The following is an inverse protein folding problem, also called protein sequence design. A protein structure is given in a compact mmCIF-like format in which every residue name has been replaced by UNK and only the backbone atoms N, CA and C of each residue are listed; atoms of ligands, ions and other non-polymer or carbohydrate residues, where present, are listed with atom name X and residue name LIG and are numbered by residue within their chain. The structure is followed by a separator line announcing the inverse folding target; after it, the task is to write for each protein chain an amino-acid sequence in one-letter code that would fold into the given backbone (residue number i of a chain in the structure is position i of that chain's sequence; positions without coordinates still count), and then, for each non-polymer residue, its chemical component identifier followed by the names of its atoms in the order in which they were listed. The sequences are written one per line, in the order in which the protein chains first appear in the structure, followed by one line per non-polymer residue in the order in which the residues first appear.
data_IF_085327619781
#
_entry.id   IF_085327619781
#
_cell.length_a   1.000
_cell.length_b   1.000
_cell.length_c   1.000
_cell.angle_alpha   90.00
_cell.angle_beta   90.00
_cell.angle_gamma   90.00
#
_symmetry.space_group_name_H-M   'P 1'
#
loop_
_entity.id
_entity.type
_entity.pdbx_description
1 polymer ?
#
# COMPACT_ATOMS: atom_id res chain seq x y z
N UNK A 1 2.31 15.62 5.05
CA UNK A 1 1.79 14.36 5.26
C UNK A 1 3.57 14.06 5.34
N UNK A 2 3.54 13.09 6.47
CA UNK A 2 5.13 13.20 6.98
C UNK A 2 5.09 11.41 7.27
N UNK A 3 6.35 10.84 6.70
CA UNK A 3 6.74 9.55 6.71
C UNK A 3 8.02 9.55 7.40
N UNK A 4 8.04 8.46 8.42
CA UNK A 4 9.07 7.85 8.97
C UNK A 4 9.73 6.80 8.92
N UNK A 5 10.57 6.66 8.85
CA UNK A 5 11.51 5.94 8.65
C UNK A 5 12.53 5.10 9.76
N UNK A 6 12.00 4.00 10.16
CA UNK A 6 12.90 3.20 11.24
C UNK A 6 13.95 2.00 10.98
N UNK A 7 15.06 1.91 11.64
CA UNK A 7 15.93 0.93 11.66
C UNK A 7 14.69 -0.42 12.38
N UNK A 8 14.38 -1.83 11.40
CA UNK A 8 13.99 -2.68 12.66
C UNK A 8 14.57 -2.89 13.86
N UNK A 9 13.72 -3.23 14.54
CA UNK A 9 14.52 -3.27 16.46
C UNK A 9 15.03 -4.79 15.81
N UNK A 10 15.57 -5.37 17.20
CA UNK A 10 16.21 -6.02 17.32
C UNK A 10 15.10 -7.04 17.99
N UNK A 11 14.06 -6.79 18.64
CA UNK A 11 13.21 -7.28 19.13
C UNK A 11 11.70 -6.45 19.06
N UNK A 12 10.72 -6.76 19.38
CA UNK A 12 9.09 -6.38 19.25
C UNK A 12 8.84 -5.99 20.36
N UNK A 13 8.77 -5.09 20.97
CA UNK A 13 8.19 -4.62 22.36
C UNK A 13 7.96 -2.88 22.22
N UNK A 14 7.34 -2.49 23.51
CA UNK A 14 7.14 -1.12 23.32
C UNK A 14 8.41 -0.41 23.80
N UNK A 15 8.68 0.16 22.88
CA UNK A 15 9.87 0.49 22.87
C UNK A 15 10.06 2.14 22.31
N UNK A 16 11.23 3.14 22.84
CA UNK A 16 11.80 4.04 21.71
C UNK A 16 12.60 3.89 20.45
N UNK A 17 12.67 4.18 19.29
CA UNK A 17 13.47 3.79 18.17
C UNK A 17 13.70 5.43 17.70
N UNK A 18 15.22 4.98 17.20
CA UNK A 18 15.41 6.05 16.63
C UNK A 18 14.91 6.55 15.33
N UNK A 19 14.37 7.26 14.59
CA UNK A 19 14.46 7.46 13.27
C UNK A 19 15.20 7.66 12.45
N UNK A 20 15.61 6.93 11.60
CA UNK A 20 16.19 7.03 10.43
C UNK A 20 16.30 7.84 9.14
N UNK A 21 15.41 8.29 9.03
CA UNK A 21 14.88 9.03 7.83
C UNK A 21 13.29 9.81 8.31
N UNK A 22 13.27 10.73 7.73
CA UNK A 22 12.06 12.14 7.22
C UNK A 22 11.76 11.97 6.10
N UNK A 23 10.61 12.07 5.75
CA UNK A 23 10.00 12.33 4.42
C UNK A 23 8.73 13.43 4.83
N UNK A 24 8.86 14.38 4.19
CA UNK A 24 7.83 14.84 4.29
C UNK A 24 7.24 15.62 3.23
N UNK A 25 5.62 15.12 2.81
CA UNK A 25 5.33 15.44 1.59
C UNK A 25 4.21 16.20 1.32
N UNK A 26 3.41 17.14 0.47
CA UNK A 26 2.34 17.36 -0.12
C UNK A 26 1.65 17.38 -1.47
N UNK A 27 0.30 16.98 -1.63
CA UNK A 27 -0.18 16.72 -2.81
C UNK A 27 -1.54 16.93 -2.81
N UNK A 28 -2.10 17.02 -4.14
CA UNK A 28 -3.54 17.35 -4.53
C UNK A 28 -4.68 16.64 -4.13
N UNK A 29 -4.31 15.11 -3.13
CA UNK A 29 -4.77 14.05 -2.67
C UNK A 29 -5.25 14.87 -0.99
N UNK A 30 -6.90 13.97 -1.01
CA UNK A 30 -7.42 14.37 0.50
C UNK A 30 -7.21 13.25 1.55
N UNK A 31 -7.02 12.05 0.90
CA UNK A 31 -6.70 10.96 2.06
C UNK A 31 -6.31 9.87 1.88
N UNK A 32 -5.18 9.50 2.48
CA UNK A 32 -4.57 8.21 1.98
C UNK A 32 -3.99 7.50 3.12
N UNK A 33 -4.60 6.07 3.11
CA UNK A 33 -4.25 4.93 3.86
C UNK A 33 -3.44 3.73 3.62
N UNK A 34 -2.71 4.02 2.55
CA UNK A 34 -1.86 3.07 1.89
C UNK A 34 -0.50 3.37 1.33
N UNK A 35 0.69 2.73 2.28
CA UNK A 35 1.88 2.90 1.75
C UNK A 35 2.31 1.44 1.67
N UNK A 36 3.35 1.77 0.28
CA UNK A 36 3.85 0.31 -0.26
C UNK A 36 5.22 0.82 -0.06
N UNK A 37 5.97 -0.28 -0.33
CA UNK A 37 7.40 0.01 -0.74
C UNK A 37 7.87 -1.68 -0.91
N UNK A 38 8.41 -1.08 -1.93
CA UNK A 38 9.19 -2.16 -3.27
C UNK A 38 10.61 -2.83 -2.99
N UNK A 39 11.11 -3.93 -3.61
CA UNK A 39 12.23 -4.74 -2.77
C UNK A 39 13.33 -3.80 -3.35
N UNK A 40 13.22 -2.51 -3.96
CA UNK A 40 14.51 -1.90 -3.94
C UNK A 40 14.78 -0.81 -2.45
N UNK A 41 13.37 -0.30 -2.03
CA UNK A 41 13.52 0.69 -0.82
C UNK A 41 12.57 1.82 -1.55
N UNK A 42 11.71 1.89 -3.01
CA UNK A 42 11.50 3.12 -3.32
C UNK A 42 9.63 2.76 -2.56
N UNK A 43 9.46 3.98 -2.28
CA UNK A 43 7.70 4.39 -1.37
C UNK A 43 6.97 4.96 -2.59
N UNK A 44 5.50 3.82 -2.15
CA UNK A 44 4.31 4.58 -3.10
C UNK A 44 3.69 5.11 -2.17
N UNK A 45 2.73 5.67 -2.24
CA UNK A 45 1.53 5.93 -1.41
C UNK A 45 0.38 5.99 -2.37
N UNK A 46 -1.12 5.67 -1.76
CA UNK A 46 -2.42 5.46 -2.51
C UNK A 46 -3.30 6.66 -2.32
N UNK A 47 -4.23 6.96 -2.94
CA UNK A 47 -4.84 8.25 -2.11
C UNK A 47 -6.07 7.09 -2.42
N UNK A 48 -7.30 7.45 -1.13
CA UNK A 48 -8.43 6.65 -1.50
C UNK A 48 -9.37 7.16 -2.75
N UNK A 49 -9.79 6.25 -3.39
CA UNK A 49 -11.06 5.96 -4.02
C UNK A 49 -12.23 6.16 -3.34
N UNK A 50 -13.55 6.73 -3.77
CA UNK A 50 -14.64 6.69 -3.48
C UNK A 50 -16.04 7.13 -4.39
N UNK A 51 -16.86 7.59 -3.53
CA UNK A 51 -18.00 7.92 -4.73
C UNK A 51 -17.75 9.37 -5.77
N UNK A 52 -17.79 9.27 -7.30
CA UNK A 52 -17.05 9.98 -8.09
C UNK A 52 -15.74 10.87 -7.53
N UNK A 53 -14.89 10.01 -7.25
CA UNK A 53 -13.17 10.05 -7.27
C UNK A 53 -12.24 8.90 -7.40
N UNK A 54 -11.18 9.21 -8.29
CA UNK A 54 -10.59 8.44 -8.30
C UNK A 54 -9.22 8.50 -7.28
N UNK A 55 -8.56 7.53 -6.96
CA UNK A 55 -7.22 7.11 -6.27
C UNK A 55 -6.65 7.31 -7.24
N UNK A 56 -5.49 8.10 -6.42
CA UNK A 56 -3.77 8.07 -7.32
C UNK A 56 -2.83 7.48 -6.29
N UNK A 57 -1.89 7.01 -7.43
CA UNK A 57 -0.82 6.00 -7.00
C UNK A 57 0.06 7.28 -7.01
N UNK A 58 1.02 7.12 -6.56
CA UNK A 58 2.17 7.98 -6.53
C UNK A 58 3.50 7.33 -6.08
N UNK A 59 4.65 7.38 -6.81
CA UNK A 59 6.03 7.53 -6.51
C UNK A 59 6.56 8.79 -5.69
N UNK A 60 6.98 8.10 -4.43
CA UNK A 60 7.54 9.41 -3.64
C UNK A 60 9.27 9.37 -3.70
N UNK A 61 9.79 10.06 -4.56
CA UNK A 61 11.17 10.67 -4.80
C UNK A 61 12.03 10.38 -3.83
N UNK A 62 13.04 9.28 -3.83
CA UNK A 62 14.41 9.31 -3.11
C UNK A 62 15.27 9.99 -2.36
N UNK A 63 14.83 11.19 -3.54
CA UNK A 63 15.43 12.81 -2.60
C UNK A 63 14.80 13.42 -1.78
N UNK A 64 13.53 13.04 -1.80
CA UNK A 64 12.90 13.66 -0.51
C UNK A 64 12.81 13.59 0.83
N UNK A 65 13.88 12.11 1.41
CA UNK A 65 14.35 11.72 2.42
C UNK A 65 15.16 12.96 2.82
N UNK A 66 15.01 13.12 4.19
CA UNK A 66 15.67 14.39 5.06
C UNK A 66 16.14 15.63 4.22
N UNK A 67 14.53 15.81 3.77
CA UNK A 67 14.58 17.36 3.62
C UNK A 67 13.85 18.09 4.58
N UNK A 68 14.11 19.22 4.74
CA UNK A 68 13.62 19.65 5.78
C UNK A 68 12.32 21.14 5.27
N UNK A 69 11.95 20.32 3.66
CA UNK A 69 10.35 20.96 3.78
C UNK A 69 9.71 19.98 3.44
N UNK A 70 8.60 20.01 3.07
CA UNK A 70 7.40 19.64 2.10
C UNK A 70 7.73 19.78 0.87
N UNK A 71 8.10 18.31 0.19
CA UNK A 71 7.96 18.17 -1.39
C UNK A 71 6.55 17.98 -2.19
N UNK A 72 6.72 18.62 -3.06
CA UNK A 72 5.22 18.68 -3.66
C UNK A 72 5.27 17.29 -4.65
N UNK A 73 4.37 16.41 -4.56
CA UNK A 73 4.52 15.09 -5.36
C UNK A 73 3.05 14.93 -6.06
N UNK A 74 3.23 15.08 -7.42
CA UNK A 74 1.79 15.31 -7.88
C UNK A 74 1.84 14.48 -9.99
N UNK A 75 3.11 13.63 -9.81
CA UNK A 75 3.26 12.84 -10.84
C UNK A 75 3.07 11.47 -10.81
N UNK A 76 1.99 10.92 -11.14
CA UNK A 76 1.17 9.72 -10.83
C UNK A 76 0.41 9.24 -11.65
N UNK A 77 -0.20 7.82 -11.43
CA UNK A 77 -1.42 7.20 -12.14
C UNK A 77 -2.81 7.13 -11.55
N UNK A 78 -3.64 7.54 -12.13
CA UNK A 78 -5.19 6.91 -11.60
C UNK A 78 -5.08 5.83 -11.56
N UNK A 79 -6.12 5.53 -10.11
CA UNK A 79 -6.41 3.87 -10.11
C UNK A 79 -7.55 4.09 -10.83
N UNK A 80 -7.64 2.34 -12.02
CA UNK A 80 -8.91 2.40 -12.85
C UNK A 80 -9.99 1.71 -11.78
N UNK A 81 -9.73 1.51 -10.74
CA UNK A 81 -10.97 1.21 -9.93
C UNK A 81 -11.87 2.02 -8.92
N UNK A 82 -13.04 1.63 -9.23
CA UNK A 82 -13.94 2.58 -7.89
C UNK A 82 -14.51 2.16 -6.54
N UNK A 83 -14.64 2.69 -5.98
CA UNK A 83 -15.34 2.01 -4.27
C UNK A 83 -16.20 2.84 -4.36
N UNK A 84 -17.50 1.87 -3.44
CA UNK A 84 -18.37 2.26 -2.24
C UNK A 84 -18.14 3.44 -1.62
N UNK A 85 -17.40 2.64 -0.98
CA UNK A 85 -16.82 3.42 -0.02
C UNK A 85 -15.17 4.12 0.32
N UNK A 86 -14.74 4.61 1.56
CA UNK A 86 -13.04 5.12 0.63
C UNK A 86 -12.18 4.31 1.39
N UNK A 87 -11.38 4.18 0.09
CA UNK A 87 -10.80 2.84 0.04
C UNK A 87 -9.76 2.95 -1.17
N UNK A 88 -8.20 2.56 -1.44
CA UNK A 88 -8.12 1.73 -0.64
C UNK A 88 -7.78 1.89 1.32
N UNK A 89 -7.18 0.57 1.76
CA UNK A 89 -7.26 0.51 2.88
C UNK A 89 -5.76 0.09 3.39
N UNK A 90 -5.54 -0.87 2.14
CA UNK A 90 -3.80 -1.72 2.59
C UNK A 90 -3.25 -1.58 1.20
N UNK A 91 -2.35 -1.92 1.19
CA UNK A 91 -1.82 -2.88 0.25
C UNK A 91 -0.50 -3.64 0.26
N UNK A 92 0.19 -4.16 -0.50
CA UNK A 92 1.44 -4.74 -0.46
C UNK A 92 2.20 -5.28 -1.90
N UNK A 93 3.55 -4.76 -2.18
CA UNK A 93 4.16 -5.15 -2.83
C UNK A 93 5.03 -6.76 -2.33
N UNK A 94 4.74 -7.54 -3.76
CA UNK A 94 5.71 -8.85 -3.01
C UNK A 94 6.98 -8.49 -3.17
N UNK A 95 7.71 -9.65 -2.09
CA UNK A 95 8.91 -9.91 -2.45
C UNK A 95 10.03 -9.87 -3.50
N UNK A 96 9.44 -10.01 -4.76
CA UNK A 96 10.28 -10.29 -5.71
C UNK A 96 10.20 -9.22 -6.34
N UNK A 97 8.96 -7.81 -6.33
CA UNK A 97 8.53 -6.34 -6.65
C UNK A 97 7.76 -6.61 -8.19
N UNK A 98 7.44 -8.12 -8.14
CA UNK A 98 6.59 -8.15 -9.84
C UNK A 98 5.24 -8.53 -9.89
N UNK A 99 5.00 -8.09 -8.75
CA UNK A 99 3.21 -8.33 -7.93
C UNK A 99 2.92 -7.47 -6.94
N UNK A 100 1.37 -6.67 -7.07
CA UNK A 100 1.10 -5.91 -6.19
C UNK A 100 -0.67 -6.11 -5.83
N UNK A 101 -0.47 -6.21 -4.38
CA UNK A 101 -1.84 -5.89 -3.82
C UNK A 101 -2.26 -4.72 -3.27
N UNK A 102 -3.65 -4.72 -3.50
CA UNK A 102 -4.81 -3.51 -2.87
C UNK A 102 -5.59 -3.73 -2.45
N UNK A 103 -5.72 -3.72 -1.09
CA UNK A 103 -7.25 -3.84 -0.62
C UNK A 103 -8.22 -2.28 -0.31
N UNK A 104 -9.30 -2.93 -0.56
CA UNK A 104 -10.40 -2.39 -0.06
C UNK A 104 -11.67 -2.94 0.60
N UNK A 105 -12.49 -2.45 1.27
CA UNK A 105 -13.75 -3.16 2.26
C UNK A 105 -13.77 -3.98 1.24
N UNK A 106 -14.36 -4.07 0.21
CA UNK A 106 -14.89 -5.07 -0.84
C UNK A 106 -14.19 -6.31 -1.66
N UNK A 107 -12.73 -5.62 -1.90
CA UNK A 107 -11.99 -6.31 -2.78
C UNK A 107 -10.96 -6.49 -2.86
N UNK A 108 -9.93 -7.04 -2.90
CA UNK A 108 -8.73 -7.60 -2.94
C UNK A 108 -8.21 -7.47 -4.61
N UNK A 109 -7.75 -6.36 -4.74
CA UNK A 109 -7.26 -5.77 -6.17
C UNK A 109 -5.63 -6.76 -6.19
N UNK A 110 -5.10 -7.32 -7.69
CA UNK A 110 -3.82 -8.12 -7.76
C UNK A 110 -3.61 -7.33 -9.14
N UNK A 111 -2.49 -6.79 -9.68
CA UNK A 111 -1.58 -6.81 -10.51
C UNK A 111 0.27 -7.32 -10.96
N UNK A 112 0.34 -7.86 -11.70
CA UNK A 112 1.19 -8.47 -12.52
C UNK A 112 1.95 -7.16 -13.12
N UNK A 113 3.05 -7.31 -12.47
CA UNK A 113 4.43 -5.97 -12.83
C UNK A 113 5.71 -6.78 -13.08
N UNK A 114 5.75 -7.01 -13.82
CA UNK A 114 6.96 -8.54 -14.05
C UNK A 114 8.47 -7.36 -14.54
N UNK A 115 8.39 -6.12 -14.74
CA UNK A 115 9.51 -4.87 -15.02
C UNK A 115 9.44 -4.23 -14.14
N UNK A 116 8.47 -4.54 -13.00
CA UNK A 116 8.39 -3.21 -11.59
C UNK A 116 8.79 -2.00 -12.11
N UNK A 117 7.82 -1.87 -12.78
CA UNK A 117 7.26 -0.24 -13.94
C UNK A 117 6.02 -0.26 -13.32
N UNK A 118 5.48 0.00 -11.67
CA UNK A 118 4.53 0.11 -10.90
C UNK A 118 3.47 1.05 -11.96
N UNK A 119 3.81 2.32 -12.14
CA UNK A 119 2.91 3.14 -12.90
C UNK A 119 2.22 2.77 -14.53
N UNK A 120 3.31 2.23 -15.16
CA UNK A 120 3.03 1.57 -16.20
C UNK A 120 2.07 -0.20 -16.17
N UNK A 121 1.86 -0.08 -15.05
CA UNK A 121 1.04 -1.44 -14.99
C UNK A 121 -0.24 -0.86 -14.12
N UNK A 122 -0.26 -0.25 -13.60
CA UNK A 122 -1.41 0.46 -12.31
C UNK A 122 -2.63 1.02 -13.32
N UNK A 123 -2.34 2.06 -14.06
CA UNK A 123 -3.52 2.14 -14.62
C UNK A 123 -4.41 1.35 -15.67
N UNK A 124 -3.49 -0.35 -15.81
CA UNK A 124 -4.61 -1.26 -16.31
C UNK A 124 -5.50 -1.88 -15.16
N UNK A 125 -6.70 -2.23 -15.81
CA UNK A 125 -7.16 -2.41 -14.65
C UNK A 125 -7.33 -3.91 -13.90
N UNK A 126 -7.05 -3.77 -12.78
CA UNK A 126 -6.57 -5.06 -11.87
C UNK A 126 -7.81 -6.47 -12.22
N UNK A 127 -7.22 -7.67 -11.60
CA UNK A 127 -7.45 -8.63 -11.43
C UNK A 127 -8.34 -8.58 -9.58
N UNK A 128 -9.56 -8.71 -9.95
CA UNK A 128 -10.01 -9.08 -8.80
C UNK A 128 -9.96 -10.53 -7.94
N UNK A 129 -9.13 -10.93 -6.60
CA UNK A 129 -8.70 -12.20 -6.14
C UNK A 129 -9.91 -12.73 -5.32
N UNK A 130 -10.42 -14.04 -5.55
CA UNK A 130 -11.32 -14.34 -4.00
C UNK A 130 -10.60 -13.83 -2.72
N UNK A 131 -12.15 -13.83 -2.34
CA UNK A 131 -11.81 -12.74 -1.04
C UNK A 131 -13.16 -12.76 -0.16
N UNK A 132 -12.63 -13.16 1.27
CA UNK A 132 -13.92 -13.51 2.11
C UNK A 132 -13.87 -11.95 2.78
N UNK A 133 -15.28 -11.54 2.57
CA UNK A 133 -15.87 -10.26 3.34
C UNK A 133 -15.13 -9.98 4.88
N UNK A 134 -14.82 -9.32 5.06
CA UNK A 134 -14.18 -8.64 6.63
C UNK A 134 -15.22 -7.45 7.12
N UNK A 135 -15.50 -7.76 8.57
CA UNK A 135 -15.96 -6.71 9.00
C UNK A 135 -14.41 -5.75 9.67
N UNK A 136 -14.74 -4.51 8.73
CA UNK A 136 -13.52 -3.77 8.80
C UNK A 136 -12.33 -4.21 8.21
N UNK A 137 -12.04 -4.97 7.51
CA UNK A 137 -10.88 -5.42 6.86
C UNK A 137 -9.78 -3.95 6.24
N UNK A 138 -8.76 -4.28 6.92
CA UNK A 138 -7.74 -3.06 6.91
C UNK A 138 -6.12 -3.45 6.64
N UNK A 139 -6.29 -4.80 6.60
CA UNK A 139 -4.72 -5.21 6.53
C UNK A 139 -4.76 -6.40 5.07
N UNK A 140 -3.40 -5.84 4.16
CA UNK A 140 -3.45 -7.53 3.62
C UNK A 140 -1.71 -7.50 3.49
N UNK A 141 -0.97 -8.51 3.21
CA UNK A 141 0.10 -8.52 3.07
C UNK A 141 0.50 -9.79 2.41
N UNK A 142 1.62 -9.83 1.40
CA UNK A 142 2.30 -11.16 0.61
C UNK A 142 2.60 -12.01 1.76
N UNK A 143 2.72 -13.25 1.67
CA UNK A 143 3.36 -14.54 2.53
C UNK A 143 4.77 -14.52 1.97
N UNK A 144 5.48 -14.06 2.69
CA UNK A 144 6.94 -14.37 2.17
C UNK A 144 7.30 -15.18 1.03
N UNK A 145 7.08 -16.63 0.97
CA UNK A 145 7.30 -17.46 0.01
C UNK A 145 6.78 -17.54 -1.12
N UNK A 146 5.52 -16.53 -1.25
CA UNK A 146 4.74 -16.31 -2.31
C UNK A 146 3.54 -17.13 -2.25
N UNK A 147 3.52 -17.73 -1.72
CA UNK A 147 1.98 -19.09 -2.14
C UNK A 147 0.84 -19.03 -1.70
N UNK A 148 0.83 -17.66 -1.50
CA UNK A 148 -0.53 -16.42 -0.97
C UNK A 148 -0.15 -15.42 -0.22
N UNK A 149 -1.73 -14.84 0.23
CA UNK A 149 -1.63 -13.96 1.15
C UNK A 149 -2.00 -13.37 2.31
N UNK A 150 -2.31 -12.77 3.34
CA UNK A 150 -2.99 -12.43 4.11
C UNK A 150 -3.49 -11.75 4.36
N UNK A 151 -4.94 -11.35 4.96
CA UNK A 151 -5.22 -10.52 5.22
C UNK A 151 -5.98 -10.54 6.98
N UNK A 152 -6.65 -9.34 7.42
CA UNK A 152 -6.82 -9.59 8.64
C UNK A 152 -7.82 -7.51 8.80
N UNK A 153 -8.60 -8.18 10.12
CA UNK A 153 -9.42 -7.09 10.10
C UNK A 153 -9.32 -6.18 11.55
N UNK A 154 -9.97 -4.85 11.61
CA UNK A 154 -9.26 -4.29 12.95
C UNK A 154 -10.07 -4.89 13.85
N UNK A 155 -9.73 -4.59 15.04
CA UNK A 155 -9.66 -4.93 16.30
C UNK A 155 -9.18 -5.94 16.95
N UNK A 156 -9.41 -6.48 18.59
CA UNK A 156 -8.60 -7.30 19.41
C UNK A 156 -9.52 -8.68 18.93
N UNK A 157 -8.50 -9.82 18.65
CA UNK A 157 -8.68 -11.21 18.40
C UNK A 157 -9.62 -11.35 17.08
N UNK A 158 -8.81 -10.86 16.05
CA UNK A 158 -9.39 -10.42 14.94
C UNK A 158 -8.58 -11.93 14.57
N UNK A 159 -9.58 -12.89 13.30
CA UNK A 159 -8.99 -13.83 12.30
C UNK A 159 -7.76 -13.40 11.23
N UNK A 160 -7.01 -13.93 11.68
CA UNK A 160 -5.76 -14.24 10.24
C UNK A 160 -6.21 -14.75 9.17
N UNK A 161 -6.76 -14.40 8.10
CA UNK A 161 -7.13 -15.13 7.11
C UNK A 161 -6.11 -15.71 5.98
N UNK A 162 -5.39 -16.78 5.91
CA UNK A 162 -5.03 -17.02 4.77
C UNK A 162 -5.51 -17.76 3.09
N UNK A 163 -4.90 -16.60 2.40
CA UNK A 163 -5.76 -16.91 0.67
C UNK A 163 -4.74 -17.68 -0.05
N UNK A 164 -4.68 -18.90 0.15
CA UNK A 164 -3.44 -19.70 -0.94
C UNK A 164 -3.72 -19.42 -2.58
N UNK A 165 -2.45 -19.15 -3.12
CA UNK A 165 -2.72 -19.11 -4.55
C UNK A 165 -2.48 -20.22 -5.04
N UNK A 166 -3.75 -20.11 -6.08
CA UNK A 166 -3.83 -21.65 -6.56
C UNK A 166 -3.22 -21.99 -7.83
#
# INVERSE_FOLDING_TARGET
NTIYRIREPSSIHDQSVNVDGVLEFSWDQHDCETLLVDPRGEVYVVSKVGPGHHGKFVHLPGSAWNQHHHVWVNDGVYLPITASSNSPVGGDISPSGTELLLKTYGHVYYWSIPDQNYEAHIHNYPQSLPYHAERQGEAVCWKVDGSGFYTLSEGANSVLYFHRRL
#
